data_IF_129281082950
#
_entry.id   IF_129281082950
#
_cell.length_a   1.000
_cell.length_b   1.000
_cell.length_c   1.000
_cell.angle_alpha   90.00
_cell.angle_beta   90.00
_cell.angle_gamma   90.00
#
_symmetry.space_group_name_H-M   'P 1'
#
loop_
_entity.id
_entity.type
_entity.pdbx_description
1 polymer ?
#
# COMPACT_ATOMS: atom_id res chain seq x y z
N UNK A 1 5.81 -18.76 22.25
CA UNK A 1 5.24 -18.21 20.86
C UNK A 1 6.49 -17.30 20.56
N UNK A 2 7.07 -16.60 20.97
CA UNK A 2 8.80 -16.20 19.96
C UNK A 2 9.35 -17.47 19.44
N UNK A 3 8.95 -18.64 20.03
CA UNK A 3 10.04 -19.73 19.29
C UNK A 3 9.08 -20.37 17.91
N UNK A 4 8.14 -19.22 17.37
CA UNK A 4 6.98 -19.47 16.40
C UNK A 4 8.06 -19.41 15.07
N UNK A 5 7.89 -20.11 14.06
CA UNK A 5 8.89 -19.84 12.92
C UNK A 5 8.54 -18.71 12.29
N UNK A 6 7.23 -17.88 12.47
CA UNK A 6 7.01 -16.68 11.58
C UNK A 6 7.28 -15.78 11.92
N UNK A 7 7.62 -15.77 13.88
CA UNK A 7 7.80 -14.53 14.50
C UNK A 7 9.35 -14.51 14.30
N UNK A 8 10.08 -15.90 14.33
CA UNK A 8 12.03 -15.82 13.95
C UNK A 8 12.01 -15.68 12.77
N UNK A 9 11.11 -15.10 12.08
CA UNK A 9 11.22 -15.02 10.32
C UNK A 9 11.37 -13.16 10.59
N UNK A 10 10.03 -12.86 10.81
CA UNK A 10 9.77 -11.46 11.37
C UNK A 10 10.80 -10.76 11.94
N UNK A 11 11.51 -11.48 12.98
CA UNK A 11 12.44 -10.55 13.56
C UNK A 11 13.40 -10.71 12.85
N UNK A 12 14.16 -11.07 11.98
CA UNK A 12 15.42 -11.51 11.46
C UNK A 12 14.81 -10.17 9.93
N UNK A 13 13.68 -9.74 9.18
CA UNK A 13 12.97 -9.28 8.35
C UNK A 13 13.20 -7.74 9.18
N UNK A 14 12.75 -7.55 10.59
CA UNK A 14 13.09 -6.30 11.04
C UNK A 14 14.57 -5.73 11.15
N UNK A 15 14.92 -6.79 11.49
CA UNK A 15 16.85 -6.35 11.70
C UNK A 15 17.31 -6.10 10.07
N UNK A 16 17.02 -6.35 9.11
CA UNK A 16 17.36 -5.68 7.56
C UNK A 16 16.70 -3.93 7.94
N UNK A 17 17.77 -3.02 7.51
CA UNK A 17 17.57 -1.76 7.70
C UNK A 17 16.78 -1.67 6.57
N UNK A 18 16.12 -1.67 5.47
CA UNK A 18 15.26 -1.83 4.39
C UNK A 18 14.57 -0.29 3.85
N UNK A 19 15.42 0.81 4.47
CA UNK A 19 14.65 1.96 4.31
C UNK A 19 14.51 2.03 2.51
N UNK A 20 13.15 2.67 2.44
CA UNK A 20 12.89 2.51 0.93
C UNK A 20 14.00 3.42 -0.20
N UNK A 21 14.52 3.01 -1.19
CA UNK A 21 13.72 1.95 -1.89
C UNK A 21 14.96 0.60 -1.27
N UNK A 22 15.71 0.62 -0.61
CA UNK A 22 17.17 -0.47 0.23
C UNK A 22 16.08 -1.11 0.62
N UNK A 23 16.42 -2.69 -0.29
CA UNK A 23 15.96 -3.33 0.50
C UNK A 23 16.89 -4.29 1.75
N UNK A 24 18.31 -4.18 1.54
CA UNK A 24 18.86 -4.73 2.98
C UNK A 24 19.43 -6.12 3.28
N UNK A 25 19.08 -6.60 2.06
CA UNK A 25 18.93 -8.27 2.12
C UNK A 25 17.79 -9.00 2.47
N UNK A 26 16.37 -8.26 3.08
CA UNK A 26 15.09 -8.81 3.35
C UNK A 26 14.90 -10.04 2.12
N UNK A 27 14.87 -10.10 1.11
CA UNK A 27 14.65 -10.82 -0.44
C UNK A 27 15.81 -11.89 -0.44
N UNK A 28 16.61 -11.75 0.39
CA UNK A 28 17.56 -12.83 -0.10
C UNK A 28 17.17 -13.89 0.87
N UNK A 29 16.80 -13.01 2.38
CA UNK A 29 16.82 -14.10 3.45
C UNK A 29 15.06 -15.16 2.56
N UNK A 30 13.93 -14.32 2.07
CA UNK A 30 13.19 -15.06 1.99
C UNK A 30 13.29 -15.83 0.50
N UNK A 31 13.90 -15.24 -0.57
CA UNK A 31 14.53 -16.20 -1.27
C UNK A 31 15.14 -17.59 -0.94
N UNK A 32 16.35 -17.52 0.14
CA UNK A 32 16.96 -18.84 0.65
C UNK A 32 15.82 -19.49 0.78
N UNK A 33 14.62 -19.02 2.13
CA UNK A 33 13.83 -20.08 2.28
C UNK A 33 13.14 -20.56 1.37
N UNK A 34 12.66 -19.99 0.37
CA UNK A 34 11.60 -20.41 -0.93
C UNK A 34 12.18 -21.28 -1.68
N UNK A 35 13.48 -21.15 -2.25
CA UNK A 35 13.85 -21.89 -2.52
C UNK A 35 14.61 -23.39 -2.26
N UNK A 36 14.71 -23.57 -0.79
CA UNK A 36 14.92 -25.00 0.16
C UNK A 36 13.51 -25.35 -0.04
N UNK A 37 12.61 -25.35 -0.24
CA UNK A 37 11.20 -25.73 -0.80
C UNK A 37 10.41 -25.91 -1.97
N UNK A 38 11.96 -25.52 -2.94
CA UNK A 38 11.56 -26.14 -4.37
C UNK A 38 11.15 -25.17 -5.40
N UNK A 39 11.13 -23.43 -5.16
CA UNK A 39 10.36 -22.71 -5.80
C UNK A 39 11.81 -22.29 -6.74
N UNK A 40 11.21 -21.70 -7.66
CA UNK A 40 11.60 -20.85 -9.00
C UNK A 40 12.18 -19.70 -8.60
N UNK A 41 13.38 -19.34 -7.99
CA UNK A 41 13.73 -17.86 -7.67
C UNK A 41 14.08 -17.08 -8.89
N UNK A 42 13.84 -15.85 -9.35
CA UNK A 42 14.24 -15.09 -10.29
C UNK A 42 14.65 -13.41 -9.37
N UNK A 43 15.61 -12.74 -9.57
CA UNK A 43 15.77 -11.12 -9.06
C UNK A 43 15.10 -10.36 -10.66
N UNK A 44 13.98 -9.90 -10.58
CA UNK A 44 13.69 -8.99 -11.53
C UNK A 44 14.13 -7.23 -11.15
N UNK A 45 15.09 -7.41 -10.86
CA UNK A 45 15.50 -5.62 -10.51
C UNK A 45 15.69 -4.71 -11.67
N UNK A 46 14.86 -3.13 -11.33
CA UNK A 46 14.82 -2.39 -11.82
C UNK A 46 15.57 -0.93 -11.26
N UNK A 47 17.13 -0.67 -11.55
CA UNK A 47 17.52 0.72 -11.18
C UNK A 47 18.33 -0.08 -10.03
N UNK A 48 17.58 0.88 -8.91
CA UNK A 48 18.18 0.64 -7.20
C UNK A 48 17.08 -0.63 -6.58
N UNK A 49 16.15 -0.64 -6.88
CA UNK A 49 15.02 -1.57 -6.90
C UNK A 49 15.06 -3.22 -6.40
N UNK A 50 14.80 -3.08 -5.57
CA UNK A 50 15.15 -4.73 -5.64
C UNK A 50 13.72 -5.72 -6.03
N UNK A 51 13.41 -7.18 -6.88
CA UNK A 51 12.04 -7.15 -7.15
C UNK A 51 12.63 -8.87 -6.76
N UNK A 52 11.85 -9.43 -6.30
CA UNK A 52 11.67 -11.10 -6.29
C UNK A 52 10.50 -11.95 -6.97
N UNK A 53 10.08 -12.30 -7.73
CA UNK A 53 9.61 -13.54 -8.68
C UNK A 53 10.01 -14.63 -8.25
N UNK A 54 8.82 -15.28 -7.59
CA UNK A 54 9.09 -16.79 -6.93
C UNK A 54 8.24 -18.01 -6.94
N UNK A 55 8.31 -18.77 -7.90
CA UNK A 55 7.12 -20.01 -8.42
C UNK A 55 7.36 -21.12 -8.15
N UNK A 56 6.28 -22.01 -7.62
CA UNK A 56 6.28 -23.31 -7.22
C UNK A 56 5.49 -24.10 -8.18
N UNK A 57 5.29 -24.70 -9.10
CA UNK A 57 4.87 -25.10 -9.68
C UNK A 57 4.48 -26.70 -9.38
N UNK A 58 3.68 -27.27 -8.82
CA UNK A 58 3.24 -28.70 -9.17
C UNK A 58 2.00 -29.60 -9.54
N UNK A 59 1.60 -28.74 -10.53
CA UNK A 59 0.38 -29.26 -11.63
C UNK A 59 -0.29 -28.44 -12.58
N UNK A 60 -0.80 -28.90 -14.18
CA UNK A 60 -1.45 -27.54 -14.58
C UNK A 60 -2.44 -27.50 -13.54
N UNK A 61 -2.99 -26.03 -13.64
CA UNK A 61 -4.57 -25.21 -12.67
C UNK A 61 -3.89 -23.68 -12.25
N UNK A 62 -4.95 -23.39 -11.37
CA UNK A 62 -5.29 -21.92 -11.04
C UNK A 62 -3.44 -21.55 -10.59
N UNK A 63 -2.97 -20.31 -10.38
CA UNK A 63 -1.95 -19.68 -9.63
C UNK A 63 -2.58 -18.24 -8.73
N UNK A 64 -1.86 -18.96 -7.50
CA UNK A 64 -1.60 -17.82 -6.30
C UNK A 64 -0.82 -17.59 -5.56
N UNK A 65 -0.78 -15.61 -6.48
CA UNK A 65 0.34 -14.72 -5.98
C UNK A 65 0.26 -14.33 -4.30
N UNK A 66 1.47 -14.37 -4.06
CA UNK A 66 1.60 -13.65 -2.30
C UNK A 66 2.12 -12.23 -3.10
N UNK A 67 1.79 -11.19 -2.85
CA UNK A 67 2.19 -10.11 -3.33
C UNK A 67 2.42 -9.41 -1.86
N UNK A 68 3.72 -8.81 -1.69
CA UNK A 68 4.35 -7.55 -0.87
C UNK A 68 5.38 -6.77 -0.47
N UNK A 69 5.94 -6.24 0.16
CA UNK A 69 7.12 -5.24 -0.13
C UNK A 69 7.87 -5.44 1.55
N UNK A 70 9.32 -5.14 1.22
CA UNK A 70 10.51 -5.57 1.99
C UNK A 70 10.92 -4.26 2.48
N UNK A 71 10.98 -3.35 1.90
CA UNK A 71 10.85 -1.85 1.76
C UNK A 71 10.12 -0.92 3.24
N UNK A 72 10.59 -0.21 3.52
CA UNK A 72 10.01 0.07 4.93
C UNK A 72 10.29 1.71 4.68
N UNK A 73 9.27 2.73 5.84
CA UNK A 73 9.28 4.21 5.84
C UNK A 73 10.11 4.61 6.27
N UNK A 74 10.97 5.91 6.57
CA UNK A 74 12.20 6.07 7.47
C UNK A 74 11.45 5.79 9.03
N UNK A 75 12.34 5.96 9.79
CA UNK A 75 11.63 5.63 11.44
C UNK A 75 11.10 6.67 11.95
N UNK A 76 11.50 7.97 11.78
CA UNK A 76 11.38 8.94 12.08
C UNK A 76 12.12 9.62 13.56
N UNK A 77 12.12 10.20 14.45
CA UNK A 77 12.87 10.86 15.65
C UNK A 77 13.20 9.49 16.22
N UNK A 78 14.51 9.00 16.31
CA UNK A 78 14.98 7.81 17.01
C UNK A 78 15.14 7.80 18.33
N UNK A 79 15.06 9.00 18.99
CA UNK A 79 14.83 9.56 20.89
C UNK A 79 13.10 8.69 21.09
N UNK A 80 12.22 9.24 20.08
CA UNK A 80 11.13 8.71 20.46
C UNK A 80 10.99 7.05 20.73
N UNK A 81 11.88 6.55 20.09
CA UNK A 81 11.62 4.68 19.73
C UNK A 81 12.02 4.25 21.48
N UNK A 82 10.95 3.56 22.04
CA UNK A 82 11.74 2.56 23.16
C UNK A 82 12.21 1.88 23.05
N UNK A 83 12.62 1.24 21.65
CA UNK A 83 13.72 0.60 21.33
C UNK A 83 14.28 0.90 20.32
N UNK A 84 15.79 0.39 19.81
CA UNK A 84 16.27 0.34 18.23
C UNK A 84 15.12 -0.06 17.37
N UNK A 85 14.66 0.70 16.66
CA UNK A 85 13.54 0.35 15.36
C UNK A 85 14.03 -0.68 14.44
N UNK A 86 15.09 -1.07 14.40
CA UNK A 86 15.64 -1.93 13.30
C UNK A 86 16.48 -3.41 14.30
N UNK A 87 15.99 -3.26 15.80
CA UNK A 87 16.09 -4.62 16.28
C UNK A 87 14.82 -4.82 16.66
N UNK A 88 14.37 -6.65 16.59
CA UNK A 88 13.46 -6.89 16.49
C UNK A 88 13.27 -6.70 18.47
N UNK A 89 12.27 -6.48 18.98
CA UNK A 89 12.03 -6.22 20.43
C UNK A 89 10.57 -6.96 20.68
N UNK A 90 10.67 -7.85 21.25
CA UNK A 90 9.48 -8.18 22.49
C UNK A 90 9.35 -7.70 23.74
N UNK A 91 8.06 -7.33 24.16
CA UNK A 91 7.83 -6.66 24.93
C UNK A 91 6.70 -6.91 25.27
N UNK A 92 6.16 -6.58 26.10
CA UNK A 92 4.13 -6.75 26.34
C UNK A 92 3.38 -7.52 25.58
N UNK A 93 4.02 -8.35 25.41
CA UNK A 93 2.86 -9.39 23.95
C UNK A 93 3.32 -8.86 22.82
N UNK A 94 3.86 -7.68 22.41
CA UNK A 94 4.14 -7.45 20.93
C UNK A 94 5.56 -7.00 20.65
N UNK A 95 5.46 -7.78 19.47
CA UNK A 95 7.05 -7.78 18.63
C UNK A 95 7.04 -6.18 18.22
N UNK A 96 8.39 -5.47 18.43
CA UNK A 96 8.18 -4.03 17.90
C UNK A 96 9.86 -4.21 16.74
N UNK A 97 8.76 -3.06 16.18
CA UNK A 97 10.35 -2.51 15.00
C UNK A 97 9.76 -1.63 13.68
N UNK A 98 10.47 -1.38 12.57
CA UNK A 98 10.10 -0.67 11.82
C UNK A 98 9.32 -1.45 10.51
N UNK A 99 8.61 -1.81 10.37
CA UNK A 99 7.88 -2.62 9.46
C UNK A 99 7.38 -3.87 9.82
N UNK A 100 7.07 -3.80 11.40
CA UNK A 100 6.62 -5.15 12.15
C UNK A 100 5.04 -5.03 11.21
N UNK A 101 4.60 -4.15 11.46
CA UNK A 101 3.15 -4.45 10.54
C UNK A 101 3.04 -4.35 9.45
N UNK A 102 3.83 -2.94 8.72
CA UNK A 102 3.52 -2.65 7.54
C UNK A 102 4.73 -3.19 6.47
N UNK A 103 5.25 -4.37 5.93
CA UNK A 103 4.38 -5.23 5.74
C UNK A 103 5.20 -6.30 6.43
N UNK A 104 6.09 -6.55 7.16
CA UNK A 104 7.04 -7.70 7.46
C UNK A 104 6.17 -8.51 7.81
N UNK A 105 5.37 -8.35 8.89
CA UNK A 105 4.81 -10.02 9.29
C UNK A 105 3.50 -10.87 8.46
N UNK A 106 3.07 -9.75 7.67
CA UNK A 106 2.37 -10.32 6.44
C UNK A 106 3.56 -11.22 5.56
N UNK A 107 4.62 -10.52 5.16
CA UNK A 107 5.67 -11.54 4.44
C UNK A 107 5.99 -13.06 5.33
N UNK A 108 6.46 -12.60 6.79
CA UNK A 108 7.21 -13.48 7.68
C UNK A 108 5.73 -14.75 7.77
N UNK A 109 4.36 -14.57 7.71
CA UNK A 109 2.83 -15.33 7.52
C UNK A 109 3.30 -16.02 6.09
N UNK A 110 3.00 -15.20 5.34
CA UNK A 110 3.04 -16.21 4.07
C UNK A 110 4.25 -17.14 3.55
N UNK A 111 5.39 -16.68 3.89
CA UNK A 111 6.65 -17.04 3.63
C UNK A 111 6.24 -18.93 4.70
N UNK A 112 6.19 -18.47 5.90
CA UNK A 112 6.26 -19.98 6.56
C UNK A 112 4.40 -20.50 6.57
N UNK A 113 3.37 -19.80 5.94
CA UNK A 113 2.37 -20.80 5.97
C UNK A 113 2.55 -21.69 4.35
N UNK A 114 3.28 -21.06 3.07
CA UNK A 114 4.17 -21.98 2.16
C UNK A 114 5.24 -23.61 2.67
N UNK A 115 5.90 -22.95 3.56
CA UNK A 115 7.03 -23.58 3.83
C UNK A 115 5.75 -24.78 4.76
N UNK A 116 5.40 -24.69 5.30
CA UNK A 116 3.97 -25.91 6.20
C UNK A 116 3.05 -26.64 4.82
N UNK A 117 2.72 -25.95 4.06
CA UNK A 117 1.71 -26.14 3.17
C UNK A 117 2.76 -27.21 1.86
N UNK A 118 4.27 -26.93 1.79
CA UNK A 118 4.65 -27.61 0.76
C UNK A 118 4.92 -28.82 1.38
N UNK A 119 5.41 -28.82 3.46
CA UNK A 119 5.85 -30.06 4.04
C UNK A 119 4.31 -31.32 4.07
N UNK A 120 3.44 -30.42 4.14
CA UNK A 120 2.01 -30.97 4.38
C UNK A 120 1.27 -32.00 3.36
N UNK A 121 1.86 -31.68 1.53
CA UNK A 121 1.02 -31.84 0.51
C UNK A 121 1.89 -31.94 -0.18
N UNK A 122 2.33 -33.63 -0.96
CA UNK A 122 3.20 -33.80 -1.25
C UNK A 122 3.06 -33.41 -3.24
N UNK A 123 1.61 -33.17 -3.54
CA UNK A 123 1.09 -32.33 -4.65
C UNK A 123 -0.05 -31.44 -4.69
N UNK A 124 -0.33 -30.64 -5.15
CA UNK A 124 -1.80 -29.32 -5.39
C UNK A 124 -1.70 -29.66 -6.95
N UNK A 125 -3.30 -29.46 -7.25
CA UNK A 125 -3.77 -28.69 -8.83
C UNK A 125 -3.41 -26.98 -8.63
N UNK A 126 -2.36 -26.76 -9.18
CA UNK A 126 -1.93 -25.31 -9.34
C UNK A 126 -0.44 -24.59 -9.49
N UNK A 127 -0.25 -23.39 -8.38
CA UNK A 127 1.05 -22.99 -8.48
C UNK A 127 0.71 -22.22 -7.70
N UNK A 128 1.79 -21.86 -6.43
CA UNK A 128 2.18 -21.03 -5.89
C UNK A 128 3.18 -19.47 -6.35
N UNK A 129 3.01 -18.54 -5.97
CA UNK A 129 3.92 -17.51 -6.30
C UNK A 129 4.29 -16.59 -5.27
N UNK A 130 5.28 -15.40 -5.50
CA UNK A 130 5.74 -14.63 -4.54
C UNK A 130 5.68 -13.65 -5.50
N UNK A 131 5.38 -12.60 -5.90
CA UNK A 131 5.94 -10.82 -6.12
C UNK A 131 6.41 -9.94 -5.15
N UNK A 132 7.48 -9.69 -4.88
CA UNK A 132 7.65 -9.18 -3.81
C UNK A 132 8.76 -8.04 -4.10
N UNK A 133 8.21 -6.68 -3.67
CA UNK A 133 9.39 -5.31 -4.27
C UNK A 133 9.67 -4.69 -2.90
N UNK A 134 11.09 -4.02 -3.48
CA UNK A 134 11.84 -2.74 -2.44
C UNK A 134 11.51 -1.41 -2.60
N UNK A 135 9.95 -1.42 -2.98
CA UNK A 135 9.75 0.39 -3.58
C UNK A 135 7.52 0.54 -3.61
N UNK A 136 7.51 0.18 -2.92
CA UNK A 136 6.35 0.19 -2.51
C UNK A 136 6.04 1.49 -1.58
N UNK A 137 6.37 1.49 -0.15
CA UNK A 137 6.97 3.02 0.56
C UNK A 137 7.23 4.10 -0.34
N UNK A 138 7.63 3.81 -1.49
CA UNK A 138 8.91 4.92 -2.46
C UNK A 138 7.68 5.60 -3.34
N UNK A 139 8.46 6.19 -4.30
CA UNK A 139 7.73 6.16 -5.93
C UNK A 139 6.79 5.33 -6.44
N UNK A 140 7.22 4.19 -5.91
CA UNK A 140 6.71 2.67 -6.59
C UNK A 140 6.44 2.68 -7.96
N UNK A 141 7.30 2.99 -8.61
CA UNK A 141 7.87 3.28 -9.82
C UNK A 141 8.40 2.08 -10.28
N UNK A 142 9.29 1.74 -9.95
CA UNK A 142 10.50 0.19 -10.17
C UNK A 142 10.02 -0.81 -9.84
N UNK A 143 9.26 -1.13 -8.98
CA UNK A 143 8.81 -1.93 -8.27
C UNK A 143 7.71 -3.22 -9.27
N UNK A 144 6.32 -3.70 -8.10
CA UNK A 144 5.46 -4.41 -8.45
C UNK A 144 4.67 -3.59 -9.94
N UNK A 145 4.66 -2.81 -10.39
CA UNK A 145 4.07 -2.22 -11.62
C UNK A 145 4.90 -2.66 -12.64
N UNK A 146 6.27 -2.78 -12.21
CA UNK A 146 7.23 -2.90 -13.46
C UNK A 146 7.17 -4.79 -13.78
N UNK A 147 7.16 -4.99 -12.56
CA UNK A 147 7.37 -6.81 -12.90
C UNK A 147 6.04 -7.20 -13.53
N UNK A 148 5.11 -7.11 -12.77
CA UNK A 148 3.86 -7.31 -13.50
C UNK A 148 3.86 -7.57 -14.74
N UNK A 149 3.69 -6.20 -15.13
CA UNK A 149 3.77 -6.12 -16.77
C UNK A 149 5.06 -6.75 -17.25
N UNK A 150 6.13 -7.42 -16.98
CA UNK A 150 7.15 -8.26 -17.23
C UNK A 150 6.81 -9.19 -17.17
N UNK A 151 6.14 -9.88 -16.48
CA UNK A 151 5.65 -11.05 -16.11
C UNK A 151 4.35 -11.72 -17.37
N UNK A 152 3.36 -10.61 -17.08
CA UNK A 152 2.45 -10.86 -18.68
C UNK A 152 3.03 -11.12 -19.45
N UNK A 153 3.58 -10.26 -20.16
CA UNK A 153 4.58 -9.94 -21.27
C UNK A 153 5.40 -11.73 -21.58
N UNK A 154 5.74 -11.98 -20.54
CA UNK A 154 5.91 -13.33 -20.31
C UNK A 154 5.00 -14.75 -20.41
N UNK A 155 3.67 -14.21 -20.34
CA UNK A 155 2.60 -15.31 -20.88
C UNK A 155 2.41 -15.97 -19.40
N UNK A 156 3.12 -15.17 -17.69
CA UNK A 156 2.61 -15.81 -16.57
C UNK A 156 1.09 -15.67 -16.19
N UNK A 157 -0.01 -16.08 -16.15
CA UNK A 157 -1.04 -16.18 -15.07
C UNK A 157 -1.13 -16.11 -13.97
N UNK A 158 -2.02 -15.23 -13.60
CA UNK A 158 -1.99 -15.26 -12.35
C UNK A 158 -3.59 -15.06 -12.06
N UNK A 159 -4.38 -16.03 -11.07
CA UNK A 159 -5.50 -16.44 -11.21
C UNK A 159 -6.02 -15.41 -9.90
N UNK A 160 -5.38 -15.52 -8.55
CA UNK A 160 -5.47 -15.23 -7.62
C UNK A 160 -4.53 -14.51 -6.97
N UNK A 161 -4.88 -13.40 -6.09
CA UNK A 161 -3.91 -12.53 -5.04
C UNK A 161 -4.21 -12.28 -3.60
N UNK A 162 -3.15 -12.78 -3.27
CA UNK A 162 -3.33 -11.96 -1.49
C UNK A 162 -1.88 -10.82 -1.22
N UNK A 163 -2.25 -9.74 -1.10
CA UNK A 163 -1.40 -8.69 -0.69
C UNK A 163 -1.48 -8.74 1.03
N UNK A 164 -0.34 -8.91 1.00
CA UNK A 164 -0.04 -9.00 2.63
C UNK A 164 -0.32 -7.52 3.19
N UNK A 165 -0.52 -6.86 3.02
CA UNK A 165 -0.60 -5.24 3.76
C UNK A 165 -1.65 -5.45 4.95
N UNK A 166 -1.21 -4.41 6.11
CA UNK A 166 -2.04 -4.53 7.18
C UNK A 166 -3.39 -3.82 7.01
N UNK A 167 -4.47 -4.78 6.98
CA UNK A 167 -5.63 -4.56 6.59
C UNK A 167 -6.84 -4.40 7.38
N UNK A 168 -6.30 -5.54 8.87
CA UNK A 168 -6.69 -5.44 9.97
C UNK A 168 -6.95 -4.22 10.66
N UNK A 169 -8.01 -4.01 11.40
CA UNK A 169 -8.59 -2.84 12.28
C UNK A 169 -8.50 -2.69 13.44
N UNK A 170 -9.05 -3.40 14.25
CA UNK A 170 -8.79 -3.57 15.53
C UNK A 170 -8.24 -4.97 15.77
N UNK A 171 -8.85 -6.14 14.92
CA UNK A 171 -8.24 -7.19 15.51
C UNK A 171 -8.27 -8.19 14.26
N UNK A 172 -6.93 -9.00 14.72
CA UNK A 172 -6.55 -9.53 13.28
C UNK A 172 -7.82 -11.01 12.42
N UNK A 173 -7.86 -10.39 11.16
CA UNK A 173 -8.79 -10.69 10.52
C UNK A 173 -10.38 -10.21 10.56
N UNK A 174 -10.64 -9.25 10.91
CA UNK A 174 -11.74 -8.51 11.18
C UNK A 174 -12.06 -7.34 10.04
N UNK A 175 -11.29 -7.37 9.19
CA UNK A 175 -11.29 -6.98 7.73
C UNK A 175 -9.97 -7.28 6.88
N UNK A 176 -11.19 -7.58 5.49
CA UNK A 176 -10.24 -8.27 4.07
C UNK A 176 -10.16 -6.45 3.25
N UNK A 177 -9.73 -6.48 2.90
CA UNK A 177 -10.14 -5.54 1.32
C UNK A 177 -9.72 -6.29 0.32
N UNK A 178 -11.20 -5.70 -0.29
CA UNK A 178 -11.46 -5.94 -1.47
C UNK A 178 -11.25 -5.15 -2.52
N UNK A 179 -10.82 -4.16 -2.51
CA UNK A 179 -10.35 -3.21 -3.33
C UNK A 179 -9.59 -1.87 -3.05
N UNK A 180 -9.35 -1.04 -3.82
CA UNK A 180 -8.95 0.26 -3.10
C UNK A 180 -9.80 1.21 -3.77
N UNK A 181 -9.53 2.84 -2.88
CA UNK A 181 -9.94 3.94 -3.87
C UNK A 181 -8.46 4.56 -4.64
N UNK A 182 -8.83 4.96 -5.91
CA UNK A 182 -8.11 5.93 -6.08
C UNK A 182 -7.43 6.77 -5.72
N UNK A 183 -5.97 7.39 -6.25
CA UNK A 183 -5.33 8.68 -5.42
C UNK A 183 -4.89 9.66 -6.48
N UNK A 184 -5.61 10.96 -6.56
CA UNK A 184 -4.80 11.99 -7.24
C UNK A 184 -4.01 12.83 -6.87
N UNK A 185 -3.16 13.37 -6.90
CA UNK A 185 -2.67 14.90 -6.57
C UNK A 185 -2.15 15.89 -7.42
N UNK A 186 -2.89 16.99 -6.73
CA UNK A 186 -2.92 18.12 -7.62
C UNK A 186 -2.03 18.78 -6.92
N UNK A 187 -1.25 20.03 -7.70
CA UNK A 187 -0.57 21.03 -7.52
C UNK A 187 -0.93 22.25 -8.46
N UNK A 188 -1.57 23.03 -7.67
CA UNK A 188 -1.88 24.38 -8.71
C UNK A 188 -1.14 25.18 -7.86
N UNK A 189 -0.20 26.61 -8.47
CA UNK A 189 0.65 27.56 -8.29
C UNK A 189 -0.08 28.50 -9.30
N UNK A 190 -0.70 29.55 -8.26
CA UNK A 190 -0.90 30.65 -8.79
C UNK A 190 0.24 32.13 -8.17
N UNK A 191 0.35 32.66 -9.66
CA UNK A 191 1.03 33.64 -9.98
C UNK A 191 1.05 34.80 -9.82
N UNK A 192 1.40 35.54 -8.95
CA UNK A 192 0.67 37.06 -8.91
C UNK A 192 1.98 38.17 -9.04
N UNK A 193 2.11 38.93 -8.22
CA UNK A 193 3.47 40.15 -8.28
C UNK A 193 3.64 40.32 -7.00
N UNK A 194 5.24 40.48 -6.74
CA UNK A 194 5.93 40.49 -5.36
C UNK A 194 5.63 42.12 -5.16
N UNK A 195 5.92 42.40 -4.00
CA UNK A 195 5.97 43.98 -3.46
C UNK A 195 5.51 44.14 -1.31
N UNK A 196 5.26 45.49 -1.82
CA UNK A 196 5.29 45.62 -0.19
C UNK A 196 4.27 45.87 0.36
N UNK A 197 3.78 45.37 1.45
CA UNK A 197 2.42 45.27 2.42
C UNK A 197 1.93 46.44 2.37
N UNK A 198 2.57 48.17 2.83
CA UNK A 198 2.49 48.51 2.71
C UNK A 198 1.91 49.45 1.31
N UNK A 199 1.96 48.86 0.40
CA UNK A 199 1.79 49.04 -1.16
C UNK A 199 1.11 48.36 -2.60
N UNK A 200 0.01 47.64 -1.67
CA UNK A 200 -0.61 46.40 -1.65
C UNK A 200 -1.36 46.74 -4.21
N UNK A 201 -1.82 48.68 -4.36
CA UNK A 201 -2.06 48.46 -5.16
C UNK A 201 -0.51 48.61 -6.79
N UNK A 202 0.78 48.24 -5.79
CA UNK A 202 1.75 47.98 -6.66
C UNK A 202 2.13 46.58 -6.64
N UNK A 203 1.39 45.64 -5.86
CA UNK A 203 1.47 44.27 -6.02
C UNK A 203 0.45 43.15 -6.83
N UNK A 204 0.68 41.81 -7.11
CA UNK A 204 -0.57 41.25 -6.93
C UNK A 204 -0.78 40.25 -6.33
N UNK A 205 -1.77 40.19 -5.06
CA UNK A 205 -1.48 39.14 -3.56
C UNK A 205 -2.05 37.94 -4.47
N UNK A 206 -1.07 36.49 -4.54
CA UNK A 206 -1.39 35.64 -4.93
C UNK A 206 -2.43 34.54 -4.06
N UNK A 207 -2.36 34.97 -2.47
CA UNK A 207 -3.07 34.74 -1.64
C UNK A 207 -4.95 35.03 -1.81
N UNK A 208 -4.88 36.13 -2.22
CA UNK A 208 -6.19 36.87 -2.22
C UNK A 208 -6.96 36.35 -3.82
N UNK A 209 -6.03 35.82 -4.49
CA UNK A 209 -6.06 35.04 -5.68
C UNK A 209 -6.50 33.83 -5.67
N UNK A 210 -6.20 32.73 -4.57
CA UNK A 210 -6.38 31.62 -4.62
C UNK A 210 -7.62 31.53 -3.72
N UNK A 211 -7.87 32.25 -2.41
CA UNK A 211 -9.25 31.87 -1.83
C UNK A 211 -10.27 31.62 -2.17
N UNK A 212 -11.21 32.03 -3.07
CA UNK A 212 -11.82 31.61 -3.78
C UNK A 212 -11.78 30.48 -4.76
N UNK A 213 -10.83 30.41 -4.83
CA UNK A 213 -10.44 28.79 -5.52
C UNK A 213 -10.55 27.39 -4.75
N UNK A 214 -10.20 28.35 -3.26
CA UNK A 214 -10.24 26.98 -2.16
C UNK A 214 -11.66 26.91 -1.68
N UNK A 215 -12.13 28.08 -2.06
CA UNK A 215 -13.92 27.68 -1.37
C UNK A 215 -14.66 26.93 -2.58
N UNK A 216 -14.67 27.69 -3.75
CA UNK A 216 -14.89 26.73 -5.00
C UNK A 216 -14.34 25.48 -5.11
N UNK A 217 -13.48 25.00 -4.89
CA UNK A 217 -12.84 23.27 -4.38
C UNK A 217 -13.51 22.34 -3.52
N UNK A 218 -13.89 23.29 -2.35
CA UNK A 218 -14.13 22.92 -1.36
C UNK A 218 -15.68 22.53 -1.51
N UNK A 219 -16.34 23.27 -1.96
CA UNK A 219 -17.33 22.85 -2.16
C UNK A 219 -18.54 22.11 -3.38
N UNK A 220 -17.45 21.38 -4.04
CA UNK A 220 -17.64 20.27 -4.85
C UNK A 220 -18.43 19.20 -4.09
N UNK A 221 -19.85 18.77 -4.47
CA UNK A 221 -19.95 17.77 -4.20
C UNK A 221 -19.55 16.39 -5.29
N UNK A 222 -18.52 15.51 -4.58
CA UNK A 222 -18.26 14.43 -5.53
C UNK A 222 -19.44 13.37 -6.06
N UNK A 223 -19.78 12.81 -4.99
CA UNK A 223 -20.67 11.81 -5.12
C UNK A 223 -21.27 11.42 -3.36
N UNK A 224 -21.64 10.33 -3.18
CA UNK A 224 -22.46 10.05 -1.89
C UNK A 224 -21.98 8.40 -1.88
N UNK A 225 -20.88 7.69 -2.93
CA UNK A 225 -19.79 6.27 -2.77
C UNK A 225 -21.02 5.64 -3.62
N UNK A 226 -21.45 4.53 -3.01
CA UNK A 226 -21.58 3.21 -3.34
C UNK A 226 -21.89 1.81 -2.00
N UNK A 227 -22.39 0.47 -2.79
CA UNK A 227 -21.89 -0.60 -1.71
C UNK A 227 -20.64 -0.83 -1.33
N UNK A 228 -19.90 -0.57 -2.61
CA UNK A 228 -18.39 -1.06 -2.12
C UNK A 228 -17.57 -0.01 -1.76
N UNK A 229 -17.63 1.15 -2.04
CA UNK A 229 -16.53 2.26 -2.01
C UNK A 229 -17.59 3.72 -1.16
N UNK A 230 -16.79 4.01 -0.07
CA UNK A 230 -16.82 5.26 0.26
C UNK A 230 -16.80 6.33 -0.39
N UNK A 231 -18.20 7.62 -0.05
CA UNK A 231 -17.95 8.66 -0.98
C UNK A 231 -16.23 9.00 -1.65
N UNK A 232 -16.59 9.93 -2.76
CA UNK A 232 -14.73 10.33 -3.03
C UNK A 232 -14.44 11.54 -2.03
N UNK A 233 -13.50 12.05 -1.63
CA UNK A 233 -13.20 12.88 -1.33
C UNK A 233 -12.26 13.87 -1.61
N UNK A 234 -12.03 15.55 -1.19
CA UNK A 234 -10.70 16.46 -1.26
C UNK A 234 -10.10 16.67 -0.25
N UNK A 235 -8.98 17.04 -0.04
CA UNK A 235 -8.56 17.18 0.95
C UNK A 235 -6.97 18.39 0.54
N UNK A 236 -7.08 19.70 0.93
CA UNK A 236 -5.60 20.49 0.84
C UNK A 236 -4.81 19.83 1.87
N UNK A 237 -3.62 19.57 1.34
CA UNK A 237 -2.54 18.93 2.25
C UNK A 237 -1.19 20.31 2.31
N UNK A 238 -1.03 20.98 1.94
CA UNK A 238 -0.42 22.10 1.71
C UNK A 238 -0.43 23.23 1.27
N UNK A 239 -0.41 24.50 1.69
CA UNK A 239 -0.06 25.80 1.06
C UNK A 239 0.63 26.17 1.16
N UNK A 240 1.67 26.97 0.49
CA UNK A 240 3.28 27.32 0.66
C UNK A 240 3.28 28.53 -0.25
N UNK A 241 4.09 29.43 0.34
CA UNK A 241 4.74 30.50 -0.90
C UNK A 241 6.20 30.33 -0.92
N UNK A 242 6.85 31.17 -1.84
CA UNK A 242 8.20 31.12 -1.85
C UNK A 242 9.36 32.27 -0.72
N UNK A 243 8.07 32.83 -0.19
CA UNK A 243 8.92 34.30 0.86
C UNK A 243 8.45 34.03 1.97
N UNK A 244 8.72 34.52 3.10
CA UNK A 244 8.21 34.14 4.53
C UNK A 244 8.48 35.62 5.10
N UNK A 245 8.94 36.63 4.33
CA UNK A 245 8.79 38.39 4.68
C UNK A 245 8.08 38.46 5.67
N UNK A 246 7.41 39.22 6.62
CA UNK A 246 6.29 39.49 7.28
C UNK A 246 5.97 40.78 6.47
N UNK A 247 6.80 41.46 5.92
CA UNK A 247 6.27 42.64 5.66
C UNK A 247 6.19 42.71 3.08
N UNK A 248 5.91 41.58 3.23
CA UNK A 248 6.47 40.93 1.77
C UNK A 248 5.12 40.45 0.79
N UNK A 249 4.62 40.87 0.12
CA UNK A 249 3.13 40.19 -0.40
C UNK A 249 4.19 39.10 -1.26
N UNK A 250 4.42 38.14 -1.15
CA UNK A 250 4.58 36.76 -2.13
C UNK A 250 4.30 36.92 -3.51
N UNK A 251 5.17 36.95 -4.68
CA UNK A 251 5.00 36.63 -6.30
C UNK A 251 4.27 35.19 -6.50
N UNK A 252 4.18 34.72 -5.59
CA UNK A 252 3.51 33.19 -6.21
C UNK A 252 3.18 32.30 -4.61
N UNK A 253 2.24 31.72 -4.57
CA UNK A 253 1.67 30.99 -3.89
C UNK A 253 1.24 29.04 -5.20
N UNK A 254 1.67 27.70 -4.16
CA UNK A 254 1.57 26.78 -4.34
C UNK A 254 0.65 26.06 -3.17
N UNK A 255 -0.52 25.70 -3.49
CA UNK A 255 -1.69 24.94 -3.43
C UNK A 255 -1.34 23.16 -3.21
N UNK A 256 -1.41 22.30 -2.57
CA UNK A 256 -0.82 20.71 -2.90
C UNK A 256 -2.87 20.02 -2.22
N UNK A 257 -3.46 19.15 -3.28
CA UNK A 257 -4.55 18.92 -2.84
C UNK A 257 -4.16 17.12 -2.86
N UNK A 258 -5.43 16.64 -2.71
CA UNK A 258 -5.34 15.17 -2.67
C UNK A 258 -6.65 14.68 -2.94
N UNK A 259 -7.18 13.93 -3.91
CA UNK A 259 -8.02 13.61 -4.55
C UNK A 259 -8.42 12.03 -4.26
N UNK A 260 -9.07 11.65 -3.11
CA UNK A 260 -9.58 10.08 -2.90
C UNK A 260 -10.69 9.94 -3.55
N UNK A 261 -10.74 8.86 -4.55
CA UNK A 261 -11.95 8.83 -5.47
C UNK A 261 -12.17 7.60 -5.84
N UNK A 262 -13.37 6.64 -5.97
CA UNK A 262 -14.16 5.50 -5.99
C UNK A 262 -14.64 5.49 -7.63
N UNK A 263 -15.07 4.31 -7.86
CA UNK A 263 -15.37 3.63 -9.03
C UNK A 263 -15.94 4.68 -9.82
N UNK A 264 -16.49 5.82 -9.47
CA UNK A 264 -17.52 6.79 -10.20
C UNK A 264 -17.07 7.76 -11.14
N UNK A 265 -15.85 7.71 -10.51
CA UNK A 265 -14.48 8.60 -11.25
C UNK A 265 -13.13 7.93 -11.94
N UNK A 266 -12.64 9.17 -12.79
CA UNK A 266 -11.45 8.53 -13.27
C UNK A 266 -10.56 9.62 -13.09
N UNK A 267 -9.18 9.88 -13.73
CA UNK A 267 -8.15 11.14 -13.61
C UNK A 267 -8.66 11.89 -14.52
N UNK A 268 -9.12 11.76 -15.49
CA UNK A 268 -9.76 12.43 -16.71
C UNK A 268 -11.03 13.61 -15.83
N UNK A 269 -11.99 12.64 -15.61
CA UNK A 269 -13.33 13.95 -15.27
C UNK A 269 -12.64 14.44 -13.77
N UNK A 270 -12.30 13.87 -12.69
CA UNK A 270 -11.51 14.99 -11.52
C UNK A 270 -10.71 15.96 -12.46
N UNK A 271 -9.91 15.93 -13.17
CA UNK A 271 -8.98 16.97 -13.76
C UNK A 271 -9.85 17.85 -14.11
N UNK A 272 -10.56 17.64 -15.40
CA UNK A 272 -11.82 18.19 -15.28
C UNK A 272 -12.27 19.08 -14.77
N UNK A 273 -13.13 18.37 -13.96
CA UNK A 273 -13.93 19.31 -12.92
C UNK A 273 -13.15 20.61 -12.11
N UNK A 274 -12.12 20.10 -11.78
CA UNK A 274 -10.75 21.08 -10.73
C UNK A 274 -10.55 22.12 -12.35
N UNK A 275 -10.16 21.84 -13.09
CA UNK A 275 -9.49 22.25 -14.20
C UNK A 275 -10.76 23.80 -14.42
N UNK A 276 -11.96 23.23 -14.78
CA UNK A 276 -12.82 24.34 -14.50
C UNK A 276 -13.44 25.25 -13.93
N UNK A 277 -13.10 24.73 -12.78
CA UNK A 277 -13.01 26.33 -10.96
C UNK A 277 -12.07 26.60 -11.40
N UNK A 278 -10.73 25.75 -11.48
CA UNK A 278 -9.95 27.50 -11.62
C UNK A 278 -9.44 28.18 -12.72
N UNK A 279 -9.75 27.28 -14.16
CA UNK A 279 -10.17 28.35 -15.15
C UNK A 279 -11.66 29.30 -15.09
N UNK A 280 -12.04 29.23 -14.28
CA UNK A 280 -13.13 30.04 -14.21
C UNK A 280 -12.78 31.18 -13.79
N UNK A 281 -11.62 31.21 -12.78
CA UNK A 281 -11.05 33.08 -11.89
C UNK A 281 -10.33 33.45 -13.15
N UNK A 282 -10.23 34.30 -13.24
CA UNK A 282 -9.42 35.30 -14.57
C UNK A 282 -8.19 35.49 -13.73
N UNK A 283 -7.45 34.58 -13.78
CA UNK A 283 -5.82 34.15 -13.05
C UNK A 283 -4.60 33.65 -14.14
N UNK A 284 -3.66 34.03 -13.14
CA UNK A 284 -2.16 33.01 -14.01
C UNK A 284 -2.03 32.00 -13.05
N UNK A 285 -2.00 30.61 -13.75
CA UNK A 285 -1.67 29.60 -12.73
C UNK A 285 -1.09 28.35 -13.27
N UNK A 286 -0.45 27.83 -13.03
CA UNK A 286 0.45 26.37 -13.72
C UNK A 286 -0.49 25.28 -12.60
N UNK A 287 -1.16 24.13 -13.09
CA UNK A 287 -1.75 23.09 -12.58
C UNK A 287 -1.03 22.31 -13.39
N UNK A 288 -0.65 20.92 -12.19
CA UNK A 288 0.38 19.96 -12.11
C UNK A 288 -0.47 18.72 -11.45
N UNK A 289 -0.17 17.22 -12.07
CA UNK A 289 -0.54 15.91 -11.46
C UNK A 289 0.20 15.12 -11.17
N UNK A 290 -0.14 14.32 -9.96
CA UNK A 290 0.46 13.26 -9.87
C UNK A 290 -0.67 12.03 -9.52
N UNK A 291 -0.67 11.02 -10.51
CA UNK A 291 -1.69 9.58 -10.77
C UNK A 291 -0.90 8.63 -9.55
N UNK A 292 -1.32 8.66 -8.94
CA UNK A 292 -0.80 7.67 -7.85
C UNK A 292 -1.35 6.12 -7.99
N UNK A 293 -3.10 6.08 -8.40
CA UNK A 293 -3.53 4.61 -8.52
C UNK A 293 -5.03 4.85 -8.95
N UNK A 294 -4.86 3.99 -9.77
CA UNK A 294 -6.89 4.09 -10.24
C UNK A 294 -7.83 2.93 -9.46
N UNK A 295 -9.28 3.36 -8.77
CA UNK A 295 -9.73 2.41 -7.86
C UNK A 295 -9.82 1.10 -8.89
N UNK A 296 -9.88 0.16 -7.85
CA UNK A 296 -10.10 -1.26 -8.38
C UNK A 296 -10.79 -2.11 -7.08
N UNK A 297 -11.19 -2.86 -7.76
CA UNK A 297 -12.97 -4.01 -6.96
C UNK A 297 -12.29 -5.25 -7.66
N UNK A 298 -11.98 -6.39 -6.66
CA UNK A 298 -11.92 -7.69 -6.72
C UNK A 298 -13.10 -8.42 -7.19
N UNK A 299 -13.32 -9.06 -8.13
CA UNK A 299 -14.19 -9.53 -8.86
C UNK A 299 -14.69 -10.65 -7.37
N UNK A 300 -16.29 -10.98 -6.91
CA UNK A 300 -16.62 -11.73 -6.29
C UNK A 300 -16.44 -13.31 -7.00
N UNK A 301 -15.57 -13.90 -5.92
CA UNK A 301 -14.81 -15.21 -6.18
C UNK A 301 -14.47 -16.10 -5.22
N UNK A 302 -14.19 -16.86 -5.66
CA UNK A 302 -13.29 -18.02 -4.65
C UNK A 302 -12.79 -17.72 -3.60
N UNK A 303 -11.70 -16.87 -4.06
CA UNK A 303 -10.62 -16.64 -2.77
C UNK A 303 -11.29 -15.80 -1.83
N UNK A 304 -12.36 -14.95 -1.95
CA UNK A 304 -13.03 -13.84 -1.03
C UNK A 304 -13.96 -15.40 0.13
N UNK A 305 -14.33 -15.60 -0.67
CA UNK A 305 -15.28 -16.84 -0.26
C UNK A 305 -14.79 -17.73 0.90
N UNK A 306 -13.29 -18.29 0.04
CA UNK A 306 -12.42 -19.44 1.71
C UNK A 306 -11.83 -18.05 2.63
N UNK A 307 -11.16 -17.40 2.04
CA UNK A 307 -10.63 -16.22 3.24
C UNK A 307 -11.98 -15.85 4.18
N UNK A 308 -12.84 -15.44 4.10
CA UNK A 308 -13.94 -15.18 4.76
C UNK A 308 -14.42 -16.64 6.02
N UNK A 309 -14.56 -18.00 5.17
CA UNK A 309 -14.62 -19.06 5.74
C UNK A 309 -13.47 -19.36 6.72
N UNK A 310 -12.04 -19.29 6.13
CA UNK A 310 -10.93 -19.60 7.02
C UNK A 310 -11.14 -18.55 8.27
N UNK A 311 -11.09 -17.03 8.04
CA UNK A 311 -11.46 -16.22 9.32
C UNK A 311 -12.48 -16.66 10.33
N UNK A 312 -13.98 -16.70 10.11
CA UNK A 312 -14.34 -17.23 10.64
C UNK A 312 -14.28 -18.68 11.72
N UNK A 313 -13.62 -19.33 10.65
CA UNK A 313 -12.83 -20.71 12.21
C UNK A 313 -12.06 -20.32 13.11
N UNK A 314 -11.31 -19.31 11.76
CA UNK A 314 -9.68 -19.03 13.09
C UNK A 314 -9.73 -18.02 14.01
N UNK A 315 -10.20 -17.29 13.37
CA UNK A 315 -10.60 -16.23 14.44
C UNK A 315 -12.28 -15.59 15.15
N UNK A 316 -13.12 -16.81 15.09
CA UNK A 316 -14.72 -16.70 15.36
C UNK A 316 -15.40 -15.41 15.17
N UNK A 317 -15.00 -15.04 13.91
CA UNK A 317 -15.57 -13.42 13.72
C UNK A 317 -15.99 -13.23 12.05
N UNK A 318 -16.86 -12.63 11.42
CA UNK A 318 -17.16 -12.31 10.34
C UNK A 318 -16.27 -10.78 9.90
N UNK A 319 -15.35 -11.11 9.15
CA UNK A 319 -14.78 -10.17 8.47
C UNK A 319 -15.13 -8.95 7.39
N UNK A 320 -15.14 -7.71 7.78
CA UNK A 320 -15.81 -6.76 7.35
C UNK A 320 -15.33 -6.92 5.67
N UNK A 321 -16.04 -7.31 3.99
CA UNK A 321 -15.22 -6.33 3.64
C UNK A 321 -14.97 -4.88 3.02
N UNK A 322 -14.01 -4.51 2.72
CA UNK A 322 -13.48 -3.02 2.73
C UNK A 322 -12.76 -2.74 1.62
N UNK A 323 -13.70 -1.35 1.13
CA UNK A 323 -12.56 -0.52 -0.23
C UNK A 323 -11.74 0.78 0.68
N UNK A 324 -12.17 0.56 1.64
CA UNK A 324 -11.22 1.88 2.52
C UNK A 324 -9.87 2.05 2.69
N UNK A 325 -9.34 2.82 3.42
CA UNK A 325 -7.73 3.06 3.62
C UNK A 325 -7.18 3.61 2.89
N UNK A 326 -5.59 4.02 2.56
CA UNK A 326 -4.47 4.03 1.57
C UNK A 326 -4.71 3.36 0.70
N UNK A 327 -3.66 3.08 -0.61
CA UNK A 327 -3.42 2.77 -1.41
C UNK A 327 -2.40 1.60 -1.41
N UNK A 328 -2.50 0.43 -2.14
CA UNK A 328 -1.07 -0.41 -1.95
C UNK A 328 -0.50 -0.74 -3.10
N UNK A 329 0.23 -1.83 -3.51
CA UNK A 329 0.52 -2.34 -4.99
C UNK A 329 -0.43 -3.11 -5.40
N UNK A 330 -1.44 -3.57 -4.78
CA UNK A 330 -2.57 -3.86 -5.15
C UNK A 330 -3.25 -3.99 -6.81
N UNK A 331 -2.83 -1.87 -6.40
CA UNK A 331 -3.02 -1.56 -7.92
C UNK A 331 -2.93 -1.87 -9.16
N UNK A 332 -1.27 -1.95 -9.10
CA UNK A 332 -1.04 -1.94 -10.18
C UNK A 332 -1.48 -4.08 -10.79
N UNK A 333 -1.51 -4.77 -10.00
CA UNK A 333 -1.80 -6.29 -9.98
C UNK A 333 -3.32 -6.48 -10.14
N UNK A 334 -4.08 -5.74 -9.64
CA UNK A 334 -5.29 -5.93 -10.19
C UNK A 334 -6.10 -5.41 -11.54
N UNK A 335 -5.60 -5.07 -12.30
CA UNK A 335 -5.42 -5.25 -13.59
C UNK A 335 -5.79 -6.25 -14.54
N UNK A 336 -4.65 -7.09 -14.11
CA UNK A 336 -4.60 -8.39 -14.39
C UNK A 336 -4.70 -9.79 -13.68
N UNK A 337 -5.37 -9.77 -12.78
CA UNK A 337 -5.79 -10.63 -12.04
C UNK A 337 -7.16 -10.59 -11.06
N UNK A 338 -7.72 -11.49 -11.14
CA UNK A 338 -9.67 -11.44 -11.47
C UNK A 338 -10.12 -11.56 -10.07
N UNK A 339 -9.01 -12.24 -9.05
CA UNK A 339 -9.58 -11.94 -7.60
C UNK A 339 -8.61 -11.46 -6.88
N UNK A 340 -8.22 -10.34 -6.23
CA UNK A 340 -7.22 -9.76 -5.41
C UNK A 340 -7.52 -9.63 -4.19
N UNK A 341 -7.33 -9.69 -2.69
CA UNK A 341 -7.57 -9.53 -1.63
C UNK A 341 -6.41 -8.86 -0.66
N UNK A 342 -6.47 -8.07 0.26
CA UNK A 342 -5.97 -7.44 1.21
C UNK A 342 -5.95 -8.07 2.38
N UNK A 343 -4.77 -9.09 3.06
CA UNK A 343 -5.00 -9.85 4.48
C UNK A 343 -4.33 -9.72 4.94
N UNK A 344 -3.69 -8.95 6.03
CA UNK A 344 -2.61 -8.99 7.12
C UNK A 344 -2.82 -8.19 8.34
N UNK A 345 -1.53 -8.08 9.05
CA UNK A 345 -1.67 -7.39 10.38
C UNK A 345 -2.77 -6.42 10.98
N UNK A 346 -2.54 -5.61 12.45
CA UNK A 346 -3.87 -4.55 12.45
C UNK A 346 -2.55 -3.40 12.35
N UNK A 347 -3.78 -2.31 11.56
CA UNK A 347 -3.31 -1.41 10.68
C UNK A 347 -2.88 -0.36 11.87
N UNK A 348 -2.66 -0.16 13.32
CA UNK A 348 -2.96 1.00 14.39
C UNK A 348 -1.81 1.31 14.49
N UNK A 349 -0.59 0.94 14.09
CA UNK A 349 0.67 1.50 14.79
C UNK A 349 1.65 1.84 13.32
N UNK A 350 1.30 1.18 11.95
CA UNK A 350 1.96 1.90 10.92
C UNK A 350 2.19 3.30 10.68
N UNK A 351 3.50 3.51 10.32
CA UNK A 351 4.74 4.96 10.10
C UNK A 351 4.30 5.45 11.47
N UNK A 352 4.06 4.64 12.18
CA UNK A 352 4.17 5.54 14.22
C UNK A 352 5.57 5.03 14.45
N UNK A 353 6.12 6.10 14.96
CA UNK A 353 7.35 5.45 16.34
C UNK A 353 6.52 4.29 17.21
N UNK A 354 7.34 3.58 17.65
CA UNK A 354 6.71 2.23 18.59
C UNK A 354 5.98 1.70 17.78
N UNK A 355 5.85 1.63 15.73
CA UNK A 355 5.50 0.46 15.59
C UNK A 355 5.78 -1.16 15.87
N UNK A 356 4.49 -2.04 15.52
CA UNK A 356 4.72 -3.33 16.12
C UNK A 356 3.43 -3.99 15.95
N UNK A 357 3.47 -5.23 16.32
CA UNK A 357 2.60 -6.00 16.51
C UNK A 357 1.94 -7.76 17.42
N UNK A 358 0.67 -7.60 17.85
CA UNK A 358 1.12 -8.96 18.71
C UNK A 358 1.77 -9.97 18.45
N UNK A 359 2.08 -10.71 19.19
CA UNK A 359 3.17 -12.29 18.86
C UNK A 359 2.42 -13.00 18.67
N UNK A 360 1.39 -12.83 18.75
CA UNK A 360 0.34 -14.22 18.46
C UNK A 360 -0.31 -14.36 16.94
N UNK A 361 0.16 -12.53 16.54
CA UNK A 361 -0.78 -12.84 14.90
C UNK A 361 -0.19 -13.15 13.93
N UNK A 362 1.15 -12.60 13.82
CA UNK A 362 1.99 -13.01 12.87
C UNK A 362 1.96 -15.28 12.56
N UNK A 363 2.06 -15.60 14.00
CA UNK A 363 1.60 -17.02 13.53
C UNK A 363 0.42 -17.34 13.01
N UNK A 364 -0.92 -16.61 13.55
CA UNK A 364 -2.22 -16.77 13.06
C UNK A 364 -2.24 -16.84 12.06
N UNK A 365 -1.82 -15.38 11.42
CA UNK A 365 -2.23 -15.20 10.34
C UNK A 365 -1.02 -16.21 8.86
N UNK A 366 -0.07 -16.57 9.84
CA UNK A 366 0.22 -18.29 8.83
C UNK A 366 -0.72 -19.03 8.81
N UNK A 367 -1.04 -19.46 9.74
CA UNK A 367 -2.03 -20.51 9.73
C UNK A 367 -3.43 -19.92 8.86
N UNK A 368 -4.28 -19.01 9.19
CA UNK A 368 -4.60 -18.59 8.33
C UNK A 368 -4.70 -19.00 6.65
N UNK A 369 -3.61 -18.34 6.29
CA UNK A 369 -2.85 -18.38 4.98
C UNK A 369 -2.63 -19.66 4.17
N UNK A 370 -1.82 -20.64 5.54
CA UNK A 370 -1.70 -21.93 4.78
C UNK A 370 -3.29 -22.69 4.98
N UNK A 371 -4.51 -22.16 5.85
CA UNK A 371 -5.58 -22.86 5.66
C UNK A 371 -6.41 -22.29 4.20
N UNK A 372 -6.09 -20.99 3.42
CA UNK A 372 -6.53 -20.47 2.53
C UNK A 372 -6.17 -21.37 1.08
N UNK A 373 -4.60 -21.84 1.14
CA UNK A 373 -3.98 -22.37 0.38
C UNK A 373 -4.63 -23.90 -0.06
N UNK A 374 -4.75 -24.51 1.31
CA UNK A 374 -5.11 -25.48 1.22
C UNK A 374 -7.12 -26.14 0.54
N UNK A 375 -7.75 -25.16 1.63
CA UNK A 375 -8.86 -25.01 0.50
C UNK A 375 -9.49 -24.45 -0.74
N UNK A 376 -8.03 -23.92 -1.25
CA UNK A 376 -7.92 -23.61 -2.97
C UNK A 376 -7.50 -24.52 -3.78
N UNK A 377 -6.64 -25.38 -3.24
CA UNK A 377 -5.74 -26.12 -4.24
C UNK A 377 -6.34 -27.44 -3.89
N UNK A 378 -6.82 -28.14 -2.76
CA UNK A 378 -7.32 -29.63 -2.22
C UNK A 378 -8.52 -29.76 -2.12
#
# INVERSE_FOLDING_TARGET
>A
MINDPSNILLSKLIECKSITPDDNGCQDIILNRLEAIGFECEKINFGEVKNLWALLKSADGPTLCFLGHTDVVPPGPIDEWGSNPFLSTERNGFIYGRGAADMKSGLAAMVTAVERFASDEESFCGSIAFLITSDEEGPAINGTKKVIKELIRRGQKIDWCIVGEPSSEKLLGDTIKIGRRGSLTGFIKIIGCQGHVAYPHLAKNPFKMISPIISDLNEIEWDQGNDFFPPTNFEIVDINSSNRGINVIPGEVELVFNVRFNNLWDYESIKNTILKIVSSHDIDYELKWKESGIPFLSKKGRLIEIAQNVIRKECSKNPKLSTGGGTSDGRFIAPYVPEIIELGSINETIHKVNERVPTEDTPKLSKIYYKIMKDLFI
#
